data_IF_973576270705
#
_entry.id   IF_973576270705
#
_cell.length_a   1.000
_cell.length_b   1.000
_cell.length_c   1.000
_cell.angle_alpha   90.00
_cell.angle_beta   90.00
_cell.angle_gamma   90.00
#
_symmetry.space_group_name_H-M   'P 1'
#
loop_
_entity.id
_entity.type
_entity.pdbx_description
1 polymer ?
#
# COMPACT_ATOMS: atom_id res chain seq x y z
N UNK A 1 -17.12 2.38 -13.30
CA UNK A 1 -17.66 1.94 -14.80
C UNK A 1 -17.86 3.94 -15.10
N UNK A 2 -17.03 3.95 -16.29
CA UNK A 2 -16.62 5.30 -16.75
C UNK A 2 -18.24 6.03 -17.45
N UNK A 3 -18.24 6.80 -16.63
CA UNK A 3 -19.40 7.77 -17.22
C UNK A 3 -19.47 8.60 -19.03
N UNK A 4 -20.55 8.35 -19.71
CA UNK A 4 -20.53 9.27 -21.08
C UNK A 4 -20.46 10.29 -21.02
N UNK A 5 -19.66 10.82 -22.26
CA UNK A 5 -19.56 12.30 -22.33
C UNK A 5 -20.73 12.81 -21.96
N UNK A 6 -21.78 12.73 -22.47
CA UNK A 6 -22.63 13.61 -21.91
C UNK A 6 -23.67 13.21 -20.54
N UNK A 7 -23.50 12.49 -19.42
CA UNK A 7 -23.24 12.46 -18.83
C UNK A 7 -22.18 13.23 -17.53
N UNK A 8 -21.24 13.14 -18.14
CA UNK A 8 -20.09 14.18 -17.44
C UNK A 8 -20.40 15.22 -17.71
N UNK A 9 -20.90 16.11 -18.74
CA UNK A 9 -21.45 17.59 -19.29
C UNK A 9 -22.74 17.82 -18.15
N UNK A 10 -24.23 16.73 -18.49
CA UNK A 10 -25.33 16.79 -17.32
C UNK A 10 -25.05 16.76 -15.97
N UNK A 11 -24.09 16.44 -15.05
CA UNK A 11 -23.83 16.40 -14.19
C UNK A 11 -22.89 17.47 -13.62
N UNK A 12 -22.45 18.22 -14.70
CA UNK A 12 -20.96 19.54 -14.52
C UNK A 12 -21.84 20.77 -15.01
N UNK A 13 -21.98 21.63 -13.84
CA UNK A 13 -22.39 23.20 -14.46
C UNK A 13 -21.70 23.77 -15.05
N UNK A 14 -20.45 23.83 -14.97
CA UNK A 14 -19.76 24.62 -15.65
C UNK A 14 -19.05 23.62 -17.13
N UNK A 15 -19.37 22.69 -17.20
CA UNK A 15 -19.28 22.17 -18.74
C UNK A 15 -21.05 22.49 -18.99
N UNK A 16 -21.64 22.84 -18.94
CA UNK A 16 -23.34 22.69 -19.50
C UNK A 16 -22.88 24.17 -19.91
N UNK A 17 -22.45 25.37 -18.99
CA UNK A 17 -21.86 26.82 -19.42
C UNK A 17 -21.04 26.99 -20.73
N UNK A 18 -20.13 26.16 -20.80
CA UNK A 18 -19.20 26.00 -21.59
C UNK A 18 -19.65 25.79 -23.03
N UNK A 19 -20.53 24.65 -23.20
CA UNK A 19 -20.90 23.83 -23.93
C UNK A 19 -22.52 25.07 -24.41
N UNK A 20 -23.29 25.89 -23.34
CA UNK A 20 -23.85 27.09 -24.02
C UNK A 20 -23.54 28.08 -24.97
N UNK A 21 -22.03 28.50 -24.55
CA UNK A 21 -21.01 29.61 -24.96
C UNK A 21 -20.73 28.76 -26.27
N UNK A 22 -20.34 27.68 -26.84
CA UNK A 22 -20.14 27.23 -28.00
C UNK A 22 -21.12 27.24 -28.82
N UNK A 23 -22.04 26.81 -28.22
CA UNK A 23 -23.75 27.13 -29.47
C UNK A 23 -24.00 28.27 -29.40
N UNK A 24 -23.61 29.30 -28.95
CA UNK A 24 -24.26 30.94 -28.81
C UNK A 24 -23.11 31.00 -29.69
N UNK A 25 -21.66 30.78 -29.96
CA UNK A 25 -20.55 31.19 -30.78
C UNK A 25 -21.31 30.76 -32.00
N UNK A 26 -21.41 29.14 -32.41
CA UNK A 26 -21.77 28.76 -33.52
C UNK A 26 -22.81 29.59 -34.30
N UNK A 27 -23.91 30.19 -33.46
CA UNK A 27 -25.14 30.67 -34.16
C UNK A 27 -24.43 32.46 -34.48
N UNK A 28 -23.45 32.69 -33.89
CA UNK A 28 -22.96 34.16 -34.45
C UNK A 28 -22.06 34.31 -35.96
N UNK A 29 -20.94 32.83 -36.11
CA UNK A 29 -20.61 32.02 -37.04
C UNK A 29 -21.87 32.16 -38.23
N UNK A 30 -22.60 31.34 -38.10
CA UNK A 30 -23.81 31.54 -38.81
C UNK A 30 -24.40 32.38 -39.09
N UNK A 31 -24.53 33.46 -38.58
CA UNK A 31 -24.97 34.95 -38.85
C UNK A 31 -23.58 36.06 -39.60
N UNK A 32 -22.74 35.28 -39.97
CA UNK A 32 -21.45 36.44 -41.05
C UNK A 32 -20.61 36.77 -40.18
N UNK A 33 -19.84 36.45 -38.52
CA UNK A 33 -18.88 37.05 -38.02
C UNK A 33 -17.75 35.72 -38.19
N UNK A 34 -16.89 36.14 -39.22
CA UNK A 34 -15.99 35.22 -39.59
C UNK A 34 -14.64 35.06 -38.87
N UNK A 35 -13.76 35.62 -38.79
CA UNK A 35 -12.16 35.50 -37.66
C UNK A 35 -12.47 35.40 -36.91
N UNK A 36 -12.24 36.52 -35.88
CA UNK A 36 -12.17 36.28 -34.10
C UNK A 36 -13.21 34.64 -33.81
N UNK A 37 -14.26 34.49 -33.84
CA UNK A 37 -15.25 33.95 -33.22
C UNK A 37 -15.00 32.16 -33.75
N UNK A 38 -14.00 32.18 -35.31
CA UNK A 38 -13.83 30.77 -35.23
C UNK A 38 -12.68 30.43 -34.11
N UNK A 39 -11.88 31.21 -33.95
CA UNK A 39 -10.59 31.34 -33.45
C UNK A 39 -11.09 30.67 -31.60
N UNK A 40 -12.00 32.00 -30.85
CA UNK A 40 -12.68 31.83 -29.44
C UNK A 40 -13.65 30.24 -29.64
N UNK A 41 -14.03 29.84 -30.72
CA UNK A 41 -14.88 27.91 -30.62
C UNK A 41 -13.80 27.42 -30.74
N UNK A 42 -12.72 27.09 -31.31
CA UNK A 42 -11.84 26.14 -31.25
C UNK A 42 -11.07 25.87 -30.01
N UNK A 43 -10.69 27.50 -29.41
CA UNK A 43 -10.31 27.02 -28.52
C UNK A 43 -11.32 26.74 -27.23
N UNK A 44 -12.80 27.04 -27.01
CA UNK A 44 -13.48 26.26 -26.34
C UNK A 44 -13.72 25.36 -26.59
N UNK A 45 -14.17 24.70 -27.26
CA UNK A 45 -14.08 23.09 -27.87
C UNK A 45 -12.75 22.23 -27.30
N UNK A 46 -11.48 22.90 -27.64
CA UNK A 46 -10.41 22.39 -26.85
C UNK A 46 -10.55 22.15 -25.75
N UNK A 47 -11.07 23.46 -24.55
CA UNK A 47 -11.01 23.43 -23.55
C UNK A 47 -12.41 22.06 -22.84
N UNK A 48 -13.28 22.17 -23.79
CA UNK A 48 -14.43 21.43 -22.90
C UNK A 48 -13.41 19.72 -23.28
N UNK A 49 -13.00 19.29 -24.35
CA UNK A 49 -12.35 18.19 -24.44
C UNK A 49 -11.71 17.65 -23.76
N UNK A 50 -10.61 18.72 -23.27
CA UNK A 50 -9.54 18.61 -22.08
C UNK A 50 -10.05 18.25 -20.73
N UNK A 51 -11.15 19.25 -20.20
CA UNK A 51 -11.96 18.80 -19.07
C UNK A 51 -12.60 17.88 -18.68
N UNK A 52 -13.17 17.28 -20.06
CA UNK A 52 -13.78 15.83 -19.97
C UNK A 52 -13.13 14.71 -19.90
N UNK A 53 -11.59 14.80 -20.72
CA UNK A 53 -10.62 13.86 -20.65
C UNK A 53 -10.29 13.79 -19.10
N UNK A 54 -9.80 14.75 -18.54
CA UNK A 54 -9.14 15.05 -17.48
C UNK A 54 -10.56 14.18 -16.15
N UNK A 55 -11.89 14.68 -16.27
CA UNK A 55 -12.38 13.83 -15.60
C UNK A 55 -12.58 12.55 -15.09
N UNK A 56 -12.57 12.32 -16.89
CA UNK A 56 -12.38 10.86 -17.00
C UNK A 56 -10.91 9.74 -17.04
N UNK A 57 -10.10 10.30 -16.52
CA UNK A 57 -8.79 10.09 -16.05
C UNK A 57 -9.02 9.89 -14.05
N UNK A 58 -9.17 11.33 -13.80
CA UNK A 58 -9.78 10.81 -12.44
C UNK A 58 -10.83 9.59 -11.89
N UNK A 59 -11.63 9.55 -12.54
CA UNK A 59 -12.90 8.36 -12.55
C UNK A 59 -12.12 7.16 -12.56
N UNK A 60 -11.24 6.82 -13.66
CA UNK A 60 -10.29 5.38 -13.93
C UNK A 60 -9.08 5.60 -12.63
N UNK A 61 -8.33 6.39 -12.05
CA UNK A 61 -7.67 6.42 -11.31
C UNK A 61 -8.50 6.21 -9.81
N UNK A 62 -9.77 6.82 -9.78
CA UNK A 62 -10.48 6.34 -8.38
C UNK A 62 -11.00 5.09 -8.55
N UNK A 63 -11.59 4.44 -9.66
CA UNK A 63 -11.69 2.81 -9.86
C UNK A 63 -10.74 2.39 -9.55
N UNK A 64 -9.28 2.20 -9.86
CA UNK A 64 -8.04 1.52 -9.93
C UNK A 64 -7.65 1.92 -8.18
N UNK A 65 -8.00 2.75 -7.53
CA UNK A 65 -7.89 3.02 -6.32
C UNK A 65 -8.38 2.30 -4.93
N UNK A 66 -9.93 2.46 -5.20
CA UNK A 66 -10.58 1.15 -5.03
C UNK A 66 -10.56 0.08 -5.16
N UNK A 67 -10.29 -0.50 -6.17
CA UNK A 67 -9.52 -1.73 -6.63
C UNK A 67 -8.42 -2.11 -5.29
N UNK A 68 -7.76 -1.48 -5.36
CA UNK A 68 -6.51 -1.73 -5.24
C UNK A 68 -7.30 -1.81 -3.72
N UNK A 69 -7.42 -0.68 -2.69
CA UNK A 69 -8.26 -0.79 -1.36
C UNK A 69 -8.86 -1.98 -0.88
N UNK A 70 -9.65 -2.42 -1.96
CA UNK A 70 -10.68 -3.91 -1.45
C UNK A 70 -10.05 -4.95 -1.55
N UNK A 71 -8.66 -4.99 -2.50
CA UNK A 71 -7.39 -6.30 -2.32
C UNK A 71 -6.88 -5.78 -1.13
N UNK A 72 -6.07 -4.86 -0.21
CA UNK A 72 -5.40 -5.06 0.55
C UNK A 72 -6.30 -4.98 1.40
N UNK A 73 -7.96 -4.91 1.60
CA UNK A 73 -8.56 -4.97 3.04
C UNK A 73 -8.66 -6.67 2.88
N UNK A 74 -9.23 -6.83 1.60
CA UNK A 74 -9.34 -8.85 1.94
C UNK A 74 -7.90 -9.24 1.99
N UNK A 75 -6.53 -9.31 1.90
CA UNK A 75 -5.41 -9.48 1.99
C UNK A 75 -5.15 -9.35 3.81
N UNK A 76 -5.41 -8.03 4.65
CA UNK A 76 -5.45 -7.82 5.60
C UNK A 76 -6.50 -9.27 6.29
N UNK A 77 -7.86 -9.15 6.12
CA UNK A 77 -8.66 -10.62 6.28
C UNK A 77 -7.92 -11.87 6.35
N UNK A 78 -7.22 -12.35 5.60
CA UNK A 78 -6.72 -13.27 5.77
C UNK A 78 -5.20 -13.31 6.24
N UNK A 79 -4.64 -12.64 6.18
CA UNK A 79 -3.20 -12.76 6.93
C UNK A 79 -4.25 -12.79 9.19
N UNK A 80 -5.31 -11.99 8.94
CA UNK A 80 -5.77 -11.87 10.47
C UNK A 80 -5.98 -13.46 10.77
N UNK A 81 -6.88 -13.79 9.92
CA UNK A 81 -7.04 -15.35 9.53
C UNK A 81 -6.37 -16.30 10.18
N UNK A 82 -5.20 -16.14 9.37
CA UNK A 82 -3.96 -16.91 9.83
C UNK A 82 -3.25 -17.12 11.27
N UNK A 83 -3.21 -15.72 11.40
CA UNK A 83 -2.55 -15.70 13.50
C UNK A 83 -3.60 -16.13 13.85
N UNK A 84 -4.88 -15.83 13.85
CA UNK A 84 -5.56 -16.45 15.06
C UNK A 84 -5.47 -18.14 14.93
N UNK A 85 -5.40 -18.94 13.34
CA UNK A 85 -5.06 -20.46 13.32
C UNK A 85 -3.63 -20.54 13.82
N UNK A 86 -2.63 -19.42 13.60
CA UNK A 86 -1.28 -19.79 14.28
C UNK A 86 -1.38 -19.84 15.80
N UNK A 87 -2.00 -18.61 16.17
CA UNK A 87 -2.29 -18.49 18.06
C UNK A 87 -2.66 -20.03 18.23
N UNK A 88 -3.75 -20.71 17.64
CA UNK A 88 -4.74 -21.76 18.11
C UNK A 88 -3.42 -22.95 18.29
N UNK A 89 -2.68 -22.95 16.78
CA UNK A 89 -1.55 -24.12 17.14
C UNK A 89 -0.44 -24.07 17.78
N UNK A 90 0.04 -23.14 18.51
CA UNK A 90 0.98 -22.16 19.31
C UNK A 90 0.28 -22.69 20.50
N UNK A 91 -0.78 -22.31 21.31
CA UNK A 91 -1.86 -23.12 22.45
C UNK A 91 -1.39 -24.75 21.97
N UNK A 92 -1.66 -25.05 21.29
CA UNK A 92 -2.10 -26.86 21.13
C UNK A 92 -0.60 -27.05 21.21
N UNK A 93 0.60 -26.94 20.85
CA UNK A 93 2.05 -27.10 21.06
C UNK A 93 2.29 -26.58 22.26
N UNK A 94 1.90 -25.40 23.06
CA UNK A 94 2.33 -25.87 24.50
C UNK A 94 1.81 -26.59 25.31
N UNK A 95 0.62 -27.13 25.46
CA UNK A 95 -0.36 -27.91 25.95
C UNK A 95 0.69 -29.45 25.53
N UNK A 96 1.18 -29.80 24.49
CA UNK A 96 1.65 -31.23 24.06
C UNK A 96 2.78 -31.04 25.01
N UNK A 97 3.51 -29.75 24.52
CA UNK A 97 5.02 -30.06 25.46
C UNK A 97 4.62 -29.90 26.79
N UNK A 98 3.76 -29.59 27.42
CA UNK A 98 3.12 -29.87 29.03
C UNK A 98 3.22 -31.11 29.08
N UNK A 99 2.53 -31.90 28.37
CA UNK A 99 2.01 -33.36 28.46
C UNK A 99 3.04 -34.06 28.65
N UNK A 100 4.46 -34.10 27.66
CA UNK A 100 5.61 -34.41 27.30
C UNK A 100 6.52 -34.11 28.58
N UNK A 101 6.52 -32.83 29.04
CA UNK A 101 7.10 -32.51 30.33
C UNK A 101 6.57 -33.51 31.82
N UNK A 102 5.42 -33.32 31.46
CA UNK A 102 4.91 -34.42 32.83
C UNK A 102 5.06 -35.65 32.83
N UNK A 103 5.42 -36.16 31.15
CA UNK A 103 5.75 -37.99 31.52
C UNK A 103 7.02 -37.72 31.58
N UNK A 104 7.71 -37.05 31.18
CA UNK A 104 9.69 -36.76 31.57
C UNK A 104 9.95 -36.50 33.14
N UNK A 105 8.84 -35.79 34.01
CA UNK A 105 9.15 -35.85 35.48
C UNK A 105 8.75 -37.45 36.18
N UNK A 106 8.09 -38.17 35.24
CA UNK A 106 8.16 -39.33 35.70
C UNK A 106 9.13 -40.32 35.61
N UNK A 107 9.83 -39.90 34.79
CA UNK A 107 11.48 -40.50 34.70
C UNK A 107 12.77 -39.97 35.51
N UNK A 108 13.21 -40.26 36.89
CA UNK A 108 13.90 -39.87 37.29
C UNK A 108 15.17 -40.15 37.02
N UNK A 109 15.42 -40.17 35.53
CA UNK A 109 17.08 -40.65 35.25
C UNK A 109 17.28 -39.47 34.38
N UNK A 110 16.28 -38.33 33.62
CA UNK A 110 16.24 -37.34 32.99
C UNK A 110 16.41 -35.70 33.52
N UNK A 111 16.34 -35.77 35.02
CA UNK A 111 16.22 -34.51 36.30
C UNK A 111 17.92 -34.09 36.19
N UNK A 112 18.67 -35.25 36.05
CA UNK A 112 20.25 -35.15 36.50
C UNK A 112 20.68 -34.77 34.74
N UNK A 113 20.45 -35.16 33.86
CA UNK A 113 21.06 -34.91 32.60
C UNK A 113 21.06 -33.29 32.27
N UNK A 114 19.58 -33.11 32.37
CA UNK A 114 18.72 -31.64 31.88
C UNK A 114 19.36 -30.21 32.57
N UNK A 115 20.02 -30.52 34.11
CA UNK A 115 21.04 -29.51 34.87
C UNK A 115 22.56 -29.03 33.87
N UNK A 116 22.57 -29.76 33.03
CA UNK A 116 23.87 -29.60 32.31
C UNK A 116 24.14 -28.69 30.94
N UNK A 117 23.21 -28.49 30.54
CA UNK A 117 23.13 -27.45 29.27
C UNK A 117 21.56 -27.39 28.41
N UNK A 118 21.00 -26.42 27.90
CA UNK A 118 22.09 -24.73 27.13
C UNK A 118 21.22 -23.96 27.41
N UNK A 119 21.77 -23.34 28.49
CA UNK A 119 21.10 -21.70 28.20
C UNK A 119 21.99 -20.62 27.66
N UNK A 120 22.78 -20.88 26.86
CA UNK A 120 23.94 -20.43 25.50
C UNK A 120 23.03 -20.31 24.15
N UNK A 121 22.75 -21.31 23.58
CA UNK A 121 21.58 -21.69 22.63
C UNK A 121 20.51 -20.71 22.82
N UNK A 122 19.86 -20.68 23.41
CA UNK A 122 18.48 -19.53 23.38
C UNK A 122 19.01 -18.47 23.56
N UNK A 123 20.04 -17.99 24.12
CA UNK A 123 20.42 -16.44 23.85
C UNK A 123 20.92 -16.24 22.80
N UNK A 124 21.17 -17.46 21.75
CA UNK A 124 21.66 -16.77 20.43
C UNK A 124 20.86 -16.77 19.61
N UNK A 125 19.12 -17.46 19.31
CA UNK A 125 18.43 -17.64 18.96
C UNK A 125 17.48 -16.07 19.49
N UNK A 126 17.42 -15.72 20.48
CA UNK A 126 16.66 -14.29 20.58
C UNK A 126 17.52 -13.53 20.27
N UNK A 127 18.85 -13.12 20.57
CA UNK A 127 19.80 -12.57 19.53
C UNK A 127 19.52 -11.72 18.23
N UNK A 128 19.60 -13.30 17.30
CA UNK A 128 19.36 -13.48 15.95
C UNK A 128 17.43 -12.76 15.60
N UNK A 129 16.43 -13.41 16.20
CA UNK A 129 15.16 -12.50 16.43
C UNK A 129 15.60 -10.79 16.52
N UNK A 130 15.66 -10.74 17.88
CA UNK A 130 15.88 -9.08 18.30
C UNK A 130 16.64 -8.35 16.69
N UNK A 131 17.51 -8.84 16.28
CA UNK A 131 19.01 -8.41 15.31
C UNK A 131 18.06 -7.80 13.83
N UNK A 132 17.08 -9.04 13.57
CA UNK A 132 16.16 -9.29 12.27
C UNK A 132 15.28 -8.02 12.47
N UNK A 133 14.90 -7.84 13.35
CA UNK A 133 13.46 -7.25 14.04
C UNK A 133 13.95 -5.62 14.01
N UNK A 134 15.31 -5.04 14.52
CA UNK A 134 15.82 -4.06 14.27
C UNK A 134 16.16 -3.44 12.76
N UNK A 135 16.71 -4.39 12.20
CA UNK A 135 17.05 -4.53 10.95
C UNK A 135 15.94 -4.24 9.61
N UNK A 136 14.61 -4.89 9.97
CA UNK A 136 13.36 -4.87 8.87
C UNK A 136 13.13 -3.22 9.44
N UNK A 137 13.07 -2.83 11.25
CA UNK A 137 12.70 -1.31 11.35
C UNK A 137 13.85 -0.15 10.88
N UNK A 138 14.59 -0.69 10.54
CA UNK A 138 15.81 0.53 10.03
C UNK A 138 15.01 0.52 8.54
N UNK A 139 15.23 -0.54 7.73
CA UNK A 139 15.09 -0.43 6.52
C UNK A 139 13.98 0.14 6.22
N UNK A 140 12.35 0.00 6.71
CA UNK A 140 11.40 0.71 6.98
C UNK A 140 11.59 2.29 6.83
N UNK A 141 12.71 2.69 7.84
CA UNK A 141 12.83 4.09 8.02
C UNK A 141 13.43 4.71 7.03
N UNK A 142 14.34 3.82 6.36
CA UNK A 142 15.76 4.35 5.30
C UNK A 142 14.44 4.28 3.83
N UNK A 143 13.72 3.37 3.62
CA UNK A 143 12.57 3.37 2.93
C UNK A 143 11.51 5.10 2.59
N UNK A 144 11.02 5.30 3.54
CA UNK A 144 10.18 6.37 4.20
C UNK A 144 10.69 7.66 4.48
N UNK A 145 12.13 7.89 5.00
CA UNK A 145 13.16 9.06 5.21
C UNK A 145 14.00 9.42 3.62
N UNK A 146 14.32 8.66 3.01
CA UNK A 146 15.19 8.71 1.62
C UNK A 146 16.44 9.46 1.48
N UNK A 147 17.17 9.88 2.71
CA UNK A 147 18.26 11.14 2.81
C UNK A 147 19.24 10.81 3.32
N UNK A 148 19.50 9.57 3.78
CA UNK A 148 20.19 8.91 4.99
C UNK A 148 21.30 7.72 4.55
N UNK A 149 20.87 7.29 3.50
CA UNK A 149 21.40 5.84 2.94
C UNK A 149 22.58 5.10 2.87
N UNK A 150 23.80 6.19 2.54
CA UNK A 150 25.11 6.32 2.37
C UNK A 150 25.69 6.62 3.27
N UNK A 151 25.67 7.78 4.39
CA UNK A 151 26.69 7.55 5.78
C UNK A 151 26.67 6.42 6.65
N UNK A 152 25.17 5.54 6.17
CA UNK A 152 24.85 4.96 7.87
C UNK A 152 25.46 3.53 7.35
N UNK A 153 25.59 3.21 5.55
CA UNK A 153 25.89 1.49 5.25
C UNK A 153 27.35 2.01 5.50
N UNK A 154 28.32 3.15 5.36
CA UNK A 154 29.35 3.41 4.96
C UNK A 154 30.15 2.67 7.01
N UNK A 155 29.28 3.47 7.69
CA UNK A 155 29.83 3.07 8.77
C UNK A 155 29.02 1.78 9.38
N UNK A 156 27.89 1.40 8.98
CA UNK A 156 27.64 -0.29 9.00
C UNK A 156 28.72 -0.93 8.73
N UNK A 157 28.67 -0.94 7.36
CA UNK A 157 29.71 -1.89 6.56
C UNK A 157 31.12 -1.78 7.30
N UNK A 158 31.77 -0.30 7.91
CA UNK A 158 33.12 -0.53 8.47
C UNK A 158 33.03 -1.49 9.83
N UNK A 159 31.70 -1.49 10.28
CA UNK A 159 32.13 -1.82 11.97
C UNK A 159 31.55 -3.80 11.55
N UNK A 160 31.25 -3.73 10.29
CA UNK A 160 30.82 -5.47 10.46
C UNK A 160 32.22 -6.20 9.58
N UNK A 161 33.05 -5.89 9.03
CA UNK A 161 33.84 -6.08 8.50
C UNK A 161 35.65 -5.48 9.08
N UNK A 162 34.81 -4.63 9.84
CA UNK A 162 36.59 -4.17 10.64
C UNK A 162 37.76 -3.71 10.04
N UNK A 163 37.35 -2.79 9.21
CA UNK A 163 38.65 -2.00 7.99
C UNK A 163 38.65 -0.25 8.66
#
# INVERSE_FOLDING_TARGET
MCRTREEIINSNPTLQDLVLFIEQKEESLLKGKNGHVHFELAQARAALDTRISQIQDNEDINDKLDKAHEQSVAMMERVSKRFDDNEKNVCNLEEKVKEHLEECELNPTLKTAIAKKPLKTLGWLFGIIISTYTFLFFLSHILLYGTGFDVLLEGFVKNLFGL
#
